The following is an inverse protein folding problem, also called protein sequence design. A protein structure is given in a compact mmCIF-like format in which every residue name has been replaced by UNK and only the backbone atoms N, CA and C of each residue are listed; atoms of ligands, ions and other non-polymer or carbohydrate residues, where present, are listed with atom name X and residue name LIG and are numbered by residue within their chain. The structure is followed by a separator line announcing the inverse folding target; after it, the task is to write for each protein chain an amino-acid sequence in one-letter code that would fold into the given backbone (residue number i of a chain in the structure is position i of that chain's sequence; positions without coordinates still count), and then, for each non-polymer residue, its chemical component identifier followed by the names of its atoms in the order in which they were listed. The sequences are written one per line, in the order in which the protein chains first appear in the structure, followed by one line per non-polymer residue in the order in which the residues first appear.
data_IF_689462840874
#
_entry.id   IF_689462840874
#
_cell.length_a   1.000
_cell.length_b   1.000
_cell.length_c   1.000
_cell.angle_alpha   90.00
_cell.angle_beta   90.00
_cell.angle_gamma   90.00
#
_symmetry.space_group_name_H-M   'P 1'
#
loop_
_entity.id
_entity.type
_entity.pdbx_description
1 polymer ?
#
# COMPACT_ATOMS: atom_id res chain seq x y z
N UNK A 1 -25.75 2.33 -9.73
CA UNK A 1 -25.26 2.58 -8.48
C UNK A 1 -23.76 3.82 -8.12
N UNK A 2 -23.59 4.44 -7.11
CA UNK A 2 -22.65 5.43 -7.50
C UNK A 2 -21.69 4.97 -6.00
N UNK A 3 -20.48 4.33 -6.96
CA UNK A 3 -19.10 3.92 -5.97
C UNK A 3 -17.91 4.64 -5.23
N UNK A 4 -17.81 4.99 -4.75
CA UNK A 4 -16.67 5.93 -4.13
C UNK A 4 -15.15 5.23 -3.84
N UNK A 5 -14.14 5.14 -4.58
CA UNK A 5 -13.09 4.39 -4.56
C UNK A 5 -12.27 5.50 -3.88
N UNK A 6 -11.65 4.96 -2.58
CA UNK A 6 -10.56 5.78 -2.35
C UNK A 6 -9.18 4.91 -1.78
N UNK A 7 -8.21 5.68 -2.22
CA UNK A 7 -6.99 5.48 -2.61
C UNK A 7 -5.95 6.32 -1.98
N UNK A 8 -5.07 5.40 -1.14
CA UNK A 8 -4.12 6.63 -0.98
C UNK A 8 -2.37 5.81 -1.24
N UNK A 9 -1.97 6.80 -2.34
CA UNK A 9 -0.65 7.03 -3.14
C UNK A 9 -0.73 6.22 -3.98
N UNK A 10 -1.42 5.71 -4.87
CA UNK A 10 -1.93 4.97 -6.03
C UNK A 10 -2.76 5.05 -7.01
N UNK A 11 -3.75 4.86 -7.20
CA UNK A 11 -4.71 5.09 -8.31
C UNK A 11 -5.49 6.54 -8.36
N UNK A 12 -5.33 6.81 -9.61
CA UNK A 12 -5.01 7.20 -10.76
C UNK A 12 -3.74 7.49 -11.00
N UNK A 13 -2.47 7.79 -10.20
CA UNK A 13 -1.34 8.36 -10.03
C UNK A 13 0.08 7.46 -10.15
N UNK A 14 -0.13 6.42 -9.53
CA UNK A 14 0.82 5.16 -9.59
C UNK A 14 0.58 4.06 -10.25
N UNK A 15 1.25 3.53 -11.31
CA UNK A 15 1.35 2.05 -12.22
C UNK A 15 1.73 1.40 -10.96
N UNK A 16 0.98 0.55 -10.62
CA UNK A 16 1.30 -0.57 -9.45
C UNK A 16 0.06 -1.42 -9.36
N UNK A 17 0.31 -2.94 -8.52
CA UNK A 17 -0.26 -4.02 -8.77
C UNK A 17 -1.94 -3.26 -8.21
N UNK A 18 -1.78 -3.00 -7.21
CA UNK A 18 -3.42 -2.10 -6.74
C UNK A 18 -3.49 -1.18 -7.49
N UNK A 19 -2.98 -0.57 -8.21
CA UNK A 19 -3.53 0.70 -9.05
C UNK A 19 -4.15 -0.01 -10.78
N UNK A 20 -3.32 -1.10 -10.71
CA UNK A 20 -4.11 -2.32 -12.21
C UNK A 20 -5.17 -2.92 -11.80
N UNK A 21 -5.37 -3.28 -10.43
CA UNK A 21 -6.55 -3.76 -10.04
C UNK A 21 -7.53 -2.84 -9.97
N UNK A 22 -7.67 -1.80 -9.39
CA UNK A 22 -8.40 -0.42 -8.99
C UNK A 22 -8.89 -0.58 -10.68
N UNK A 23 -8.28 -0.14 -11.57
CA UNK A 23 -8.74 0.16 -12.60
C UNK A 23 -9.58 -1.13 -13.56
N UNK A 24 -8.98 -2.20 -13.58
CA UNK A 24 -9.39 -3.35 -13.81
C UNK A 24 -10.79 -3.67 -13.09
N UNK A 25 -11.11 -3.13 -12.05
CA UNK A 25 -12.17 -3.41 -11.03
C UNK A 25 -13.16 -2.18 -11.51
N UNK A 26 -12.72 -1.11 -12.35
CA UNK A 26 -13.67 -0.22 -13.03
C UNK A 26 -14.07 -0.80 -14.32
N UNK A 27 -13.38 -1.14 -14.97
CA UNK A 27 -13.68 -1.84 -15.92
C UNK A 27 -14.55 -2.77 -15.91
N UNK A 28 -14.66 -3.65 -15.23
CA UNK A 28 -15.52 -5.00 -14.79
C UNK A 28 -16.64 -4.76 -15.22
N UNK A 29 -17.32 -3.58 -14.27
CA UNK A 29 -18.13 -2.63 -13.84
C UNK A 29 -18.78 -2.02 -14.88
N UNK A 30 -19.20 -1.86 -16.12
CA UNK A 30 -19.19 -0.27 -17.03
C UNK A 30 -20.51 -0.01 -16.97
N UNK A 31 -21.72 -0.34 -16.23
CA UNK A 31 -22.93 -0.01 -15.36
C UNK A 31 -23.03 0.77 -14.29
N UNK A 32 -22.12 1.19 -13.62
CA UNK A 32 -21.82 1.48 -12.36
C UNK A 32 -21.04 2.62 -12.70
N UNK A 33 -21.22 3.66 -11.62
CA UNK A 33 -20.93 5.43 -11.78
C UNK A 33 -19.41 5.10 -11.36
N UNK A 34 -18.49 5.43 -11.01
CA UNK A 34 -17.45 5.59 -10.05
C UNK A 34 -17.30 7.07 -9.53
N UNK A 35 -16.88 7.13 -8.63
CA UNK A 35 -15.92 8.84 -8.02
C UNK A 35 -14.64 7.82 -7.52
N UNK A 36 -13.69 8.70 -7.75
CA UNK A 36 -12.59 8.37 -6.87
C UNK A 36 -11.86 9.42 -6.17
N UNK A 37 -11.44 9.31 -4.54
CA UNK A 37 -11.26 10.23 -3.71
C UNK A 37 -9.96 9.77 -3.45
N UNK A 38 -8.52 10.26 -4.13
CA UNK A 38 -7.06 9.83 -4.26
C UNK A 38 -6.64 11.15 -3.11
N UNK A 39 -6.17 10.03 -2.30
CA UNK A 39 -5.03 10.24 -0.91
C UNK A 39 -3.66 10.54 -1.61
N UNK A 40 -2.70 12.21 -1.81
CA UNK A 40 -1.94 12.17 -2.31
C UNK A 40 -0.76 13.13 -1.73
N UNK A 41 0.43 13.20 -1.48
CA UNK A 41 1.47 13.46 -1.11
C UNK A 41 0.89 15.25 -1.01
N UNK A 42 1.58 15.33 -2.59
CA UNK A 42 1.61 16.63 -2.87
C UNK A 42 0.76 17.42 -4.00
N UNK A 43 0.37 18.73 -3.96
CA UNK A 43 -0.08 19.12 -5.30
C UNK A 43 0.52 18.80 -6.98
N UNK A 44 2.07 18.88 -6.44
CA UNK A 44 2.88 18.49 -7.93
C UNK A 44 1.63 17.59 -8.92
N UNK A 45 1.17 16.24 -8.55
CA UNK A 45 0.68 15.44 -8.68
C UNK A 45 -0.45 15.40 -9.55
N UNK A 46 -0.70 16.94 -9.06
CA UNK A 46 -2.74 16.92 -9.04
C UNK A 46 -3.17 16.93 -11.04
N UNK A 47 -4.03 16.43 -11.09
CA UNK A 47 -4.24 15.90 -12.57
C UNK A 47 -3.42 15.00 -13.37
N UNK A 48 -2.53 14.77 -12.73
CA UNK A 48 -1.46 14.03 -13.34
C UNK A 48 -1.65 12.60 -13.52
N UNK A 49 -2.56 11.68 -13.74
CA UNK A 49 -2.91 10.76 -14.36
C UNK A 49 -1.75 9.54 -14.88
N UNK A 50 -1.64 8.66 -14.74
CA UNK A 50 -0.77 7.51 -15.12
C UNK A 50 -1.88 6.29 -15.72
N UNK A 51 -2.94 6.92 -15.91
CA UNK A 51 -4.02 6.15 -16.19
C UNK A 51 -4.83 6.70 -17.12
N UNK A 52 -5.17 6.30 -18.82
CA UNK A 52 -6.43 6.83 -18.83
C UNK A 52 -7.83 6.19 -18.15
N UNK A 53 -8.33 7.32 -17.47
CA UNK A 53 -9.58 6.91 -17.20
C UNK A 53 -10.33 6.61 -17.54
N UNK A 54 -11.31 5.20 -17.25
CA UNK A 54 -12.43 4.63 -17.61
C UNK A 54 -13.73 5.67 -17.78
N UNK A 55 -14.65 5.49 -18.84
CA UNK A 55 -15.72 6.57 -19.23
C UNK A 55 -16.62 6.71 -18.13
N UNK A 56 -16.83 5.24 -17.48
CA UNK A 56 -17.61 5.50 -16.03
C UNK A 56 -17.15 6.02 -14.68
N UNK A 57 -16.40 6.79 -14.80
CA UNK A 57 -15.33 7.31 -13.73
C UNK A 57 -15.82 8.98 -14.28
N UNK A 58 -16.78 9.66 -13.18
CA UNK A 58 -17.29 11.13 -13.13
C UNK A 58 -17.00 11.69 -12.90
N UNK A 59 -16.00 11.69 -11.78
CA UNK A 59 -15.62 12.83 -10.44
C UNK A 59 -13.92 12.07 -9.99
N UNK A 60 -13.19 12.79 -10.04
CA UNK A 60 -11.84 12.63 -8.97
C UNK A 60 -11.71 14.02 -8.03
N UNK A 61 -11.85 13.21 -7.39
CA UNK A 61 -11.56 14.00 -5.74
C UNK A 61 -9.96 14.12 -5.44
N UNK A 62 -9.36 14.92 -4.93
CA UNK A 62 -8.40 14.83 -4.28
C UNK A 62 -7.60 15.23 -3.09
N UNK A 63 -7.08 14.65 -2.65
CA UNK A 63 -6.60 15.23 -0.82
C UNK A 63 -5.18 15.38 -0.61
N UNK A 64 -4.92 16.27 -0.37
CA UNK A 64 -3.52 16.49 -0.01
C UNK A 64 -3.07 16.53 1.37
N UNK A 65 -1.97 15.54 1.97
CA UNK A 65 -1.43 15.72 3.25
C UNK A 65 -0.52 16.33 3.54
N UNK A 66 0.02 17.11 2.48
CA UNK A 66 1.15 18.18 2.88
C UNK A 66 0.66 18.98 1.86
N UNK A 67 0.06 19.74 2.07
CA UNK A 67 -0.75 21.42 2.09
C UNK A 67 0.13 22.23 2.57
N UNK A 68 1.11 22.91 2.24
CA UNK A 68 1.40 24.52 2.70
C UNK A 68 0.78 25.58 2.88
N UNK A 69 -0.67 25.52 2.63
CA UNK A 69 -2.13 26.51 2.79
C UNK A 69 -3.14 25.79 3.39
N UNK A 70 -2.60 25.47 5.16
CA UNK A 70 -3.46 25.09 5.93
C UNK A 70 -4.40 26.17 6.25
N UNK A 71 -4.79 27.24 5.76
CA UNK A 71 -5.49 28.33 6.05
C UNK A 71 -4.44 29.29 6.57
N UNK A 72 -4.42 30.52 5.88
CA UNK A 72 -3.79 31.91 6.08
C UNK A 72 -4.68 32.05 7.71
N UNK A 73 -3.59 32.36 8.24
CA UNK A 73 -4.29 32.69 10.03
C UNK A 73 -4.93 34.18 10.05
N UNK A 74 -6.15 34.13 9.37
CA UNK A 74 -7.04 35.55 9.30
C UNK A 74 -7.25 35.64 10.67
N UNK A 75 -6.55 36.29 11.79
CA UNK A 75 -7.42 36.24 13.01
C UNK A 75 -7.24 35.33 13.89
N UNK A 76 -6.73 35.05 15.20
CA UNK A 76 -6.87 34.59 16.08
C UNK A 76 -8.38 34.50 16.74
N UNK A 77 -9.40 33.31 16.42
CA UNK A 77 -10.51 32.85 16.61
C UNK A 77 -10.14 31.83 17.97
N UNK A 78 -9.90 31.61 18.67
CA UNK A 78 -9.81 30.93 19.82
C UNK A 78 -11.25 29.82 19.82
N UNK A 79 -10.96 29.02 18.66
CA UNK A 79 -12.29 27.79 19.33
C UNK A 79 -12.15 26.88 20.33
N UNK A 80 -12.78 26.95 20.96
CA UNK A 80 -13.08 26.01 22.28
C UNK A 80 -13.36 24.98 21.79
N UNK A 81 -13.29 23.92 21.80
CA UNK A 81 -13.75 22.90 22.26
C UNK A 81 -15.20 22.48 22.56
N UNK A 82 -16.40 22.00 22.34
CA UNK A 82 -17.34 21.42 23.69
C UNK A 82 -16.66 20.35 24.44
N UNK A 83 -16.82 20.24 25.66
CA UNK A 83 -16.69 18.75 26.42
C UNK A 83 -16.52 17.60 25.28
N UNK A 84 -17.35 17.35 24.74
CA UNK A 84 -17.47 15.46 24.11
C UNK A 84 -16.00 16.12 23.12
N UNK A 85 -16.48 16.69 22.61
CA UNK A 85 -15.04 17.20 20.97
C UNK A 85 -13.50 17.32 22.00
N UNK A 86 -13.43 17.44 23.40
CA UNK A 86 -12.52 17.67 24.10
C UNK A 86 -11.79 16.70 24.64
N UNK A 87 -12.86 15.72 24.77
CA UNK A 87 -12.65 14.46 25.21
C UNK A 87 -12.42 12.97 24.48
N UNK A 88 -13.21 13.73 23.04
CA UNK A 88 -12.80 12.29 21.81
C UNK A 88 -11.26 12.78 21.43
N UNK A 89 -10.68 14.13 21.66
CA UNK A 89 -9.78 14.36 20.72
C UNK A 89 -8.68 13.84 22.47
N UNK A 90 -8.65 13.79 23.42
CA UNK A 90 -7.87 14.17 23.95
C UNK A 90 -7.72 12.33 24.30
N UNK A 91 -8.42 11.68 24.39
CA UNK A 91 -8.87 9.96 23.94
C UNK A 91 -8.09 9.27 22.88
N UNK A 92 -7.82 10.27 21.54
CA UNK A 92 -6.99 10.24 20.38
C UNK A 92 -5.94 10.20 20.47
N UNK A 93 -5.55 11.21 21.41
CA UNK A 93 -4.14 11.32 22.00
C UNK A 93 -3.60 10.70 22.91
N UNK A 94 -3.79 10.06 23.56
CA UNK A 94 -3.90 9.00 24.96
C UNK A 94 -3.98 7.62 24.59
N UNK A 95 -4.36 7.21 23.54
CA UNK A 95 -4.08 5.92 22.83
C UNK A 95 -5.25 4.90 23.30
N UNK A 96 -6.45 5.55 24.45
CA UNK A 96 -7.72 4.96 24.49
C UNK A 96 -8.92 5.02 23.56
N UNK A 97 -9.95 4.24 24.25
CA UNK A 97 -11.43 4.63 23.07
C UNK A 97 -11.35 5.79 22.32
N UNK A 98 -11.59 5.66 20.85
CA UNK A 98 -11.94 6.93 20.27
C UNK A 98 -13.54 6.97 20.57
N UNK A 99 -14.17 8.05 20.45
CA UNK A 99 -15.44 8.43 20.15
C UNK A 99 -15.42 8.58 18.55
N UNK A 100 -14.89 8.11 17.44
CA UNK A 100 -14.51 8.39 15.94
C UNK A 100 -15.76 9.26 15.75
N UNK A 101 -16.97 9.54 15.91
CA UNK A 101 -18.46 9.91 15.31
C UNK A 101 -18.55 11.52 16.26
N UNK A 102 -17.90 11.76 16.94
CA UNK A 102 -17.97 13.22 17.90
C UNK A 102 -16.94 13.67 16.80
N UNK A 103 -15.42 13.40 16.78
CA UNK A 103 -14.53 13.73 15.61
C UNK A 103 -15.14 14.28 14.52
N UNK A 104 -15.78 12.94 13.46
CA UNK A 104 -15.87 13.43 12.46
C UNK A 104 -17.44 14.34 12.24
N UNK A 105 -18.48 14.37 13.17
CA UNK A 105 -19.16 15.43 13.70
C UNK A 105 -18.12 16.70 13.36
N UNK A 106 -17.75 16.81 14.58
CA UNK A 106 -16.83 18.56 14.79
C UNK A 106 -15.85 18.75 13.91
N UNK A 107 -15.27 17.83 12.47
CA UNK A 107 -14.35 17.94 11.68
C UNK A 107 -15.49 18.76 10.43
N UNK A 108 -16.39 17.89 9.74
CA UNK A 108 -17.22 18.38 8.81
C UNK A 108 -18.14 19.26 8.87
N UNK A 109 -18.57 19.65 10.61
CA UNK A 109 -19.74 20.52 10.55
C UNK A 109 -19.15 22.11 11.01
N UNK A 110 -18.12 22.39 11.34
CA UNK A 110 -17.70 23.52 11.93
C UNK A 110 -16.42 24.15 10.97
N UNK A 111 -16.32 24.08 9.80
CA UNK A 111 -15.55 24.68 8.99
C UNK A 111 -13.94 25.23 9.96
N UNK A 112 -13.25 23.67 10.69
CA UNK A 112 -12.66 23.70 11.46
C UNK A 112 -11.22 24.37 10.67
N UNK A 113 -10.69 25.08 11.10
CA UNK A 113 -8.99 25.87 10.89
C UNK A 113 -8.24 24.81 11.67
N UNK A 114 -7.67 23.63 10.91
CA UNK A 114 -6.21 22.81 11.42
C UNK A 114 -5.17 23.21 12.22
N UNK A 115 -4.89 24.21 11.63
CA UNK A 115 -3.67 25.76 12.19
C UNK A 115 -4.41 25.93 13.38
N UNK A 116 -5.35 26.45 13.26
CA UNK A 116 -5.63 27.01 14.85
C UNK A 116 -6.21 25.90 16.06
N UNK A 117 -6.54 24.92 15.42
CA UNK A 117 -6.88 23.20 16.04
C UNK A 117 -5.38 23.21 16.98
N UNK A 118 -4.47 22.75 16.00
CA UNK A 118 -3.26 22.21 16.11
C UNK A 118 -2.36 23.03 17.07
N UNK A 119 -2.42 24.57 16.88
CA UNK A 119 -1.88 25.64 17.94
C UNK A 119 -2.77 25.86 18.82
N UNK A 120 -4.32 25.71 19.04
CA UNK A 120 -4.80 26.00 20.05
C UNK A 120 -4.34 25.69 21.34
N UNK A 121 -5.30 26.53 22.83
CA UNK A 121 -5.05 25.72 23.66
C UNK A 121 -5.49 23.93 24.10
N UNK A 122 -6.55 23.65 23.56
CA UNK A 122 -7.57 22.45 23.73
C UNK A 122 -6.13 21.59 23.13
N UNK A 123 -5.88 21.63 21.92
CA UNK A 123 -5.04 20.69 21.57
C UNK A 123 -3.51 20.64 22.60
N UNK A 124 -3.27 21.61 23.09
CA UNK A 124 -1.86 21.56 23.76
C UNK A 124 -2.33 21.00 25.49
N UNK A 125 -3.28 21.04 25.56
CA UNK A 125 -3.67 20.61 26.79
C UNK A 125 -3.91 18.90 27.02
N UNK A 126 -4.21 18.45 25.62
CA UNK A 126 -4.39 17.08 25.11
C UNK A 126 -3.60 16.42 24.97
N UNK A 127 -2.45 17.21 24.66
CA UNK A 127 -0.72 16.90 24.57
C UNK A 127 -0.21 16.88 25.81
N UNK A 128 -0.33 18.23 26.37
CA UNK A 128 0.21 17.78 28.23
C UNK A 128 0.15 16.79 28.65
N UNK A 129 -1.37 16.46 28.95
CA UNK A 129 -1.74 15.43 29.32
C UNK A 129 -1.51 13.91 28.60
N UNK A 130 -1.13 13.69 27.40
CA UNK A 130 -0.56 12.94 26.76
C UNK A 130 0.71 12.57 27.31
N UNK A 131 1.51 13.58 27.47
CA UNK A 131 2.93 13.77 27.85
C UNK A 131 2.99 13.07 29.43
N UNK A 132 2.34 14.11 30.14
CA UNK A 132 2.84 13.69 31.81
C UNK A 132 2.01 12.04 32.08
N UNK A 133 1.52 11.71 31.70
CA UNK A 133 0.57 10.47 31.80
C UNK A 133 1.79 9.31 31.26
N UNK A 134 1.96 9.27 29.99
CA UNK A 134 3.02 8.34 29.17
C UNK A 134 4.17 8.35 28.47
N UNK A 135 4.84 9.98 28.72
CA UNK A 135 6.01 9.88 28.08
C UNK A 135 6.87 11.66 28.69
N UNK A 136 6.75 11.19 30.26
CA UNK A 136 7.39 11.88 30.83
C UNK A 136 9.03 12.05 30.77
N UNK A 137 9.56 11.31 30.37
CA UNK A 137 11.18 10.77 30.16
C UNK A 137 11.79 11.89 29.12
N UNK A 138 10.97 11.91 28.17
CA UNK A 138 11.17 12.63 26.36
C UNK A 138 11.19 14.59 26.94
N UNK A 139 11.46 15.07 25.47
CA UNK A 139 11.68 16.75 25.62
C UNK A 139 10.59 17.31 25.22
N UNK A 140 9.96 17.38 25.92
CA UNK A 140 8.18 18.05 25.80
C UNK A 140 8.29 19.12 24.46
N UNK A 141 8.64 19.83 24.04
CA UNK A 141 9.19 20.58 22.65
C UNK A 141 8.96 19.37 21.45
N UNK A 142 9.92 18.64 21.42
CA UNK A 142 10.01 17.62 20.41
C UNK A 142 8.82 16.65 20.23
N UNK A 143 8.50 16.47 21.53
CA UNK A 143 6.89 15.77 21.79
C UNK A 143 5.31 16.63 21.13
N UNK A 144 5.64 17.58 21.44
CA UNK A 144 4.81 18.37 20.68
C UNK A 144 4.56 18.58 19.02
N UNK A 145 5.53 19.10 18.72
CA UNK A 145 6.09 18.97 17.29
C UNK A 145 5.79 17.60 16.57
N UNK A 146 6.26 16.45 17.18
CA UNK A 146 5.39 14.99 16.76
C UNK A 146 4.25 14.96 16.79
N UNK A 147 3.68 15.04 17.62
CA UNK A 147 2.31 15.32 17.98
C UNK A 147 1.55 16.44 16.67
N UNK A 148 1.97 17.36 16.85
CA UNK A 148 1.54 17.99 15.35
C UNK A 148 1.53 17.22 14.14
N UNK A 149 2.85 17.11 13.87
CA UNK A 149 3.11 16.23 12.37
C UNK A 149 2.36 15.34 12.25
N UNK A 150 1.95 14.77 13.51
CA UNK A 150 1.10 13.30 13.56
C UNK A 150 -0.05 13.16 13.05
N UNK A 151 -0.89 14.03 13.61
CA UNK A 151 -2.29 14.22 13.57
C UNK A 151 -2.56 15.52 12.43
N UNK A 152 -1.80 16.39 11.46
CA UNK A 152 -1.81 16.58 10.93
C UNK A 152 -2.31 16.18 9.92
N UNK A 153 -1.97 14.84 9.10
CA UNK A 153 -2.40 14.54 7.50
C UNK A 153 -3.73 14.19 8.22
N UNK A 154 -4.15 13.31 9.14
CA UNK A 154 -5.47 12.52 9.89
C UNK A 154 -6.34 14.17 10.09
N UNK A 155 -5.89 15.17 10.58
CA UNK A 155 -7.14 16.42 10.75
C UNK A 155 -7.32 16.75 9.32
N UNK A 156 -7.01 17.02 8.12
CA UNK A 156 -6.49 16.95 7.11
C UNK A 156 -7.78 15.45 6.48
N UNK A 157 -7.76 14.83 6.41
CA UNK A 157 -8.23 13.70 5.89
C UNK A 157 -9.97 13.67 6.65
N UNK A 158 -9.94 13.78 7.95
CA UNK A 158 -11.08 13.94 8.95
C UNK A 158 -12.26 15.92 8.30
N UNK A 159 -11.07 16.27 7.93
CA UNK A 159 -11.51 17.90 7.45
C UNK A 159 -12.35 17.70 6.02
N UNK A 160 -12.00 16.42 4.89
CA UNK A 160 -12.18 16.49 4.12
C UNK A 160 -13.91 16.26 3.31
N UNK A 161 -14.14 17.10 2.27
CA UNK A 161 -15.39 17.13 1.77
C UNK A 161 -15.97 15.33 1.15
N UNK A 162 -16.70 14.97 1.59
CA UNK A 162 -17.45 13.28 0.68
C UNK A 162 -17.92 13.41 -0.03
N UNK A 163 -18.24 12.81 -1.14
CA UNK A 163 -18.58 12.91 -2.54
C UNK A 163 -19.80 11.87 -1.74
N UNK A 164 -21.22 12.25 -2.27
CA UNK A 164 -22.14 11.34 -1.94
C UNK A 164 -22.42 10.15 -2.91
N UNK A 165 -22.19 8.52 -2.15
CA UNK A 165 -22.17 7.29 -2.97
C UNK A 165 -22.92 6.64 -1.82
N UNK A 166 -23.45 5.27 -2.86
CA UNK A 166 -23.98 4.44 -2.32
C UNK A 166 -23.46 3.35 -1.84
N UNK A 167 -21.71 3.30 -2.46
CA UNK A 167 -20.92 2.11 -1.77
C UNK A 167 -19.33 3.15 -1.81
N UNK A 168 -18.98 2.91 -0.26
CA UNK A 168 -17.78 3.45 0.11
C UNK A 168 -16.72 2.39 -0.35
N UNK A 169 -16.06 2.13 -1.05
CA UNK A 169 -14.24 1.44 -1.01
C UNK A 169 -12.87 2.11 -0.67
N UNK A 170 -13.00 1.35 0.55
CA UNK A 170 -11.34 1.63 0.76
C UNK A 170 -10.58 0.91 -0.06
N UNK A 171 -9.24 1.16 -0.34
CA UNK A 171 -8.11 -0.07 -0.91
C UNK A 171 -6.98 -0.21 -0.15
N UNK A 172 -6.92 0.33 0.99
CA UNK A 172 -6.49 0.23 2.34
C UNK A 172 -7.36 0.54 3.34
N UNK A 173 -6.61 -0.20 4.51
CA UNK A 173 -6.97 0.96 6.20
C UNK A 173 -6.37 2.69 6.09
N UNK A 174 -5.57 3.14 7.02
CA UNK A 174 -4.95 4.03 7.49
C UNK A 174 -5.76 5.30 7.11
N UNK A 175 -5.38 6.52 6.10
CA UNK A 175 -6.28 7.48 5.94
C UNK A 175 -7.76 6.98 4.95
N UNK A 176 -7.51 5.88 4.13
CA UNK A 176 -8.43 6.07 3.40
C UNK A 176 -9.77 5.17 3.69
N UNK A 177 -9.73 4.23 5.07
CA UNK A 177 -10.44 4.33 6.14
C UNK A 177 -11.04 4.84 7.09
N UNK A 178 -10.29 5.87 7.16
CA UNK A 178 -10.90 7.01 7.99
C UNK A 178 -12.18 7.82 6.94
N UNK A 179 -12.39 8.10 5.87
CA UNK A 179 -12.67 8.69 4.89
C UNK A 179 -13.61 7.94 4.26
N UNK A 180 -13.50 6.50 4.11
CA UNK A 180 -14.92 5.10 4.08
C UNK A 180 -16.00 5.22 5.20
N UNK A 181 -15.25 5.37 6.54
CA UNK A 181 -15.77 5.67 7.77
C UNK A 181 -17.19 6.68 8.15
N UNK A 182 -16.20 7.86 7.72
CA UNK A 182 -16.82 9.14 7.66
C UNK A 182 -18.28 9.02 6.24
N UNK A 183 -17.74 8.37 5.19
CA UNK A 183 -18.48 8.31 4.04
C UNK A 183 -19.69 7.62 4.57
N UNK A 184 -19.96 6.25 5.03
CA UNK A 184 -20.67 5.50 5.98
C UNK A 184 -21.57 6.19 6.67
N UNK A 185 -20.87 6.92 8.08
CA UNK A 185 -21.32 8.19 8.76
C UNK A 185 -22.15 8.73 8.49
N UNK A 186 -21.86 9.80 7.53
CA UNK A 186 -22.84 11.07 7.20
C UNK A 186 -23.95 10.25 5.54
N UNK A 187 -23.22 9.49 4.98
CA UNK A 187 -24.42 9.54 3.57
C UNK A 187 -24.93 8.11 3.90
N UNK A 188 -24.92 6.70 4.90
CA UNK A 188 -25.55 5.72 5.27
C UNK A 188 -25.12 4.90 3.77
N UNK A 189 -24.26 5.08 3.68
CA UNK A 189 -23.72 4.35 2.19
C UNK A 189 -23.16 2.89 2.53
N UNK A 190 -22.69 1.77 1.67
CA UNK A 190 -21.72 0.76 2.50
C UNK A 190 -20.70 0.85 2.86
N UNK A 191 -19.87 0.57 3.31
CA UNK A 191 -18.50 0.62 3.54
C UNK A 191 -17.73 -1.06 3.34
N UNK A 192 -17.01 -0.81 2.51
CA UNK A 192 -16.15 -2.37 1.73
C UNK A 192 -14.75 -1.53 2.36
N UNK A 193 -13.92 -2.15 2.60
CA UNK A 193 -11.92 -2.24 2.57
C UNK A 193 -11.34 -3.35 2.47
N UNK A 194 -10.66 -3.27 1.39
CA UNK A 194 -10.10 -4.27 0.49
C UNK A 194 -8.24 -4.00 0.84
N UNK A 195 -7.81 -4.99 1.45
CA UNK A 195 -6.35 -4.22 1.68
C UNK A 195 -5.54 -5.48 0.73
N UNK A 196 -4.90 -4.97 0.16
CA UNK A 196 -3.68 -5.92 -0.75
C UNK A 196 -2.08 -6.04 -0.32
N UNK A 197 -2.26 -5.61 0.79
CA UNK A 197 -1.03 -5.66 1.55
C UNK A 197 -1.68 -5.33 3.32
N UNK A 198 -0.76 -5.46 4.86
CA UNK A 198 -1.56 -4.95 5.67
C UNK A 198 -0.83 -3.95 6.14
N UNK A 199 -1.71 -2.75 5.69
CA UNK A 199 -1.41 -1.54 5.92
C UNK A 199 -0.47 -1.23 7.34
N UNK A 200 -1.10 -1.68 8.19
CA UNK A 200 -0.21 -0.93 9.78
C UNK A 200 1.14 -2.14 9.66
N UNK A 201 1.36 -2.88 9.00
CA UNK A 201 2.65 -3.93 8.57
C UNK A 201 3.51 -2.78 7.69
N UNK A 202 3.12 -2.39 6.85
CA UNK A 202 4.02 -1.42 5.37
C UNK A 202 4.20 -0.36 6.46
N UNK A 203 3.64 0.25 7.34
CA UNK A 203 3.80 1.53 7.95
C UNK A 203 4.66 1.39 9.22
N UNK A 204 4.82 0.20 9.93
CA UNK A 204 5.92 -0.59 10.32
C UNK A 204 6.85 -0.47 10.09
N UNK A 205 7.04 -1.21 9.19
CA UNK A 205 8.62 -1.57 8.27
C UNK A 205 9.21 -0.12 7.57
N UNK A 206 7.98 1.26 6.90
CA UNK A 206 8.62 1.96 6.49
C UNK A 206 9.28 2.80 7.64
N UNK A 207 8.90 3.11 8.95
CA UNK A 207 8.97 3.65 10.26
C UNK A 207 10.39 2.93 10.75
N UNK A 208 10.22 1.90 10.42
CA UNK A 208 11.70 0.98 11.23
C UNK A 208 12.70 1.46 10.41
N UNK A 209 12.49 1.67 9.20
CA UNK A 209 13.49 2.33 7.97
C UNK A 209 13.87 3.88 7.91
N UNK A 210 12.63 4.38 8.64
CA UNK A 210 13.05 5.98 8.80
C UNK A 210 13.80 6.41 9.71
N UNK A 211 15.14 7.35 9.31
CA UNK A 211 15.58 8.26 9.62
C UNK A 211 15.48 9.31 10.39
N UNK A 212 14.52 10.02 9.62
CA UNK A 212 13.75 11.44 10.11
C UNK A 212 12.91 10.86 11.28
N UNK A 213 12.45 10.05 12.15
CA UNK A 213 11.92 9.77 13.21
C UNK A 213 12.88 8.73 14.26
N UNK A 214 12.51 9.91 15.49
CA UNK A 214 13.26 9.32 16.30
C UNK A 214 13.31 8.18 16.83
N UNK A 215 13.53 7.14 17.29
CA UNK A 215 13.36 5.93 17.76
C UNK A 215 12.39 5.94 18.43
N UNK A 216 12.08 6.78 19.85
CA UNK A 216 11.28 6.64 20.74
C UNK A 216 9.82 7.02 20.57
N UNK A 217 9.12 7.81 19.19
CA UNK A 217 8.42 8.46 18.18
C UNK A 217 7.99 7.32 17.42
N UNK A 218 8.67 6.69 16.84
CA UNK A 218 8.28 5.08 15.96
C UNK A 218 6.67 4.52 16.29
N UNK A 219 6.94 4.35 17.79
CA UNK A 219 5.95 3.57 18.58
C UNK A 219 4.36 4.44 18.83
N UNK A 220 4.54 5.46 18.42
CA UNK A 220 3.79 6.39 18.57
C UNK A 220 2.92 6.56 17.34
N UNK A 221 3.79 7.18 16.29
CA UNK A 221 3.31 6.46 14.63
C UNK A 221 2.77 5.22 14.59
N UNK A 222 3.28 3.83 15.25
CA UNK A 222 2.57 2.71 15.10
C UNK A 222 1.53 2.48 15.54
N UNK A 223 1.32 3.38 16.54
CA UNK A 223 0.32 3.31 17.31
C UNK A 223 -0.92 3.86 16.58
N UNK A 224 -1.01 5.06 16.57
CA UNK A 224 -1.86 5.77 15.28
C UNK A 224 -2.14 5.05 14.00
N UNK A 225 -1.37 4.47 13.15
CA UNK A 225 -1.99 3.60 12.23
C UNK A 225 -3.10 2.61 12.90
N UNK A 226 -2.38 2.11 14.02
CA UNK A 226 -3.25 0.75 14.24
C UNK A 226 -4.46 1.51 14.77
N UNK A 227 -4.79 2.37 15.06
CA UNK A 227 -6.07 3.04 15.78
C UNK A 227 -6.81 3.20 14.18
N UNK A 228 -6.31 4.26 13.85
CA UNK A 228 -6.86 4.31 11.97
C UNK A 228 -7.61 3.06 11.55
N UNK A 229 -6.08 2.27 11.72
CA UNK A 229 -7.48 0.60 10.97
C UNK A 229 -7.83 -0.09 11.87
N UNK A 230 -8.33 0.07 13.01
CA UNK A 230 -9.23 -0.40 14.05
C UNK A 230 -10.23 0.27 13.72
N UNK A 231 -10.48 1.25 13.44
CA UNK A 231 -11.99 2.42 13.30
C UNK A 231 -12.30 2.01 11.90
N UNK A 232 -11.48 1.54 10.86
CA UNK A 232 -11.62 1.26 9.55
C UNK A 232 -12.23 -0.03 9.21
N UNK A 233 -12.06 -1.28 10.40
CA UNK A 233 -12.11 -2.35 10.13
C UNK A 233 -13.84 -2.53 11.22
N UNK A 234 -13.79 -1.80 12.48
CA UNK A 234 -15.44 -1.33 12.85
C UNK A 234 -16.18 -1.30 12.27
N UNK A 235 -15.67 -0.24 11.51
CA UNK A 235 -17.11 0.47 10.62
C UNK A 235 -17.03 -0.08 9.39
N UNK A 236 -16.51 -1.14 8.69
CA UNK A 236 -17.04 -1.35 7.61
C UNK A 236 -18.02 -2.76 7.66
N UNK A 237 -19.00 -1.98 6.32
CA UNK A 237 -19.54 -3.47 6.15
C UNK A 237 -19.04 -5.11 6.07
N UNK A 238 -17.79 -4.97 4.90
CA UNK A 238 -17.14 -6.52 4.84
C UNK A 238 -15.17 -5.57 4.84
N UNK A 239 -14.70 -6.82 5.00
CA UNK A 239 -13.17 -6.47 4.97
C UNK A 239 -12.82 -7.73 4.20
N UNK A 240 -11.92 -7.27 2.90
CA UNK A 240 -11.38 -8.58 2.10
C UNK A 240 -9.46 -8.31 2.53
N UNK A 241 -9.19 -9.45 2.25
CA UNK A 241 -8.04 -9.70 2.33
C UNK A 241 -7.63 -11.06 1.32
N UNK A 242 -6.78 -10.92 0.74
CA UNK A 242 -5.79 -11.65 -0.56
C UNK A 242 -6.09 -12.93 -0.14
N UNK A 243 -5.77 -13.67 1.09
CA UNK A 243 -5.82 -14.81 1.33
C UNK A 243 -5.61 -15.50 2.86
N UNK A 244 -6.08 -16.58 3.50
CA UNK A 244 -6.22 -16.79 4.98
C UNK A 244 -4.99 -16.14 6.08
N UNK A 245 -4.20 -16.29 5.50
CA UNK A 245 -3.12 -15.43 6.72
C UNK A 245 -3.11 -14.08 6.58
N UNK A 246 -3.54 -13.22 5.58
CA UNK A 246 -4.00 -11.79 5.70
C UNK A 246 -5.37 -11.57 6.47
N UNK A 247 -5.82 -12.90 6.16
CA UNK A 247 -7.60 -12.22 7.24
C UNK A 247 -7.38 -12.80 8.61
N UNK A 248 -6.37 -13.72 9.06
CA UNK A 248 -5.78 -13.94 10.34
C UNK A 248 -4.73 -12.78 10.91
N UNK A 249 -4.04 -12.07 9.79
CA UNK A 249 -3.87 -10.58 10.60
C UNK A 249 -4.69 -9.83 11.20
N UNK A 250 -5.67 -9.74 9.87
CA UNK A 250 -6.32 -8.36 10.01
C UNK A 250 -7.29 -8.77 11.28
N UNK A 251 -7.39 -10.07 11.66
CA UNK A 251 -8.50 -10.23 13.27
C UNK A 251 -7.26 -9.71 14.23
N UNK A 252 -6.23 -10.05 14.27
CA UNK A 252 -5.14 -9.71 14.93
C UNK A 252 -5.77 -8.17 15.62
N UNK A 253 -5.16 -7.20 14.53
CA UNK A 253 -5.19 -6.04 14.48
C UNK A 253 -6.67 -5.64 14.96
N UNK A 254 -7.57 -6.42 14.83
CA UNK A 254 -8.76 -6.01 15.74
C UNK A 254 -9.93 -5.96 14.92
N UNK A 255 -10.07 -6.24 13.63
CA UNK A 255 -11.58 -6.61 12.51
C UNK A 255 -12.34 -7.64 13.42
N UNK A 256 -13.44 -7.73 13.23
CA UNK A 256 -14.01 -8.07 13.51
C UNK A 256 -14.17 -9.90 12.42
N UNK A 257 -14.04 -11.04 13.16
CA UNK A 257 -14.12 -12.26 12.05
C UNK A 257 -14.79 -12.60 11.14
N UNK A 258 -16.67 -12.20 11.43
CA UNK A 258 -17.87 -12.29 10.65
C UNK A 258 -17.64 -11.16 9.41
N UNK A 259 -16.73 -10.24 9.44
CA UNK A 259 -16.81 -9.06 8.82
C UNK A 259 -15.56 -9.40 7.56
N UNK A 260 -14.66 -10.67 7.67
CA UNK A 260 -13.53 -11.24 7.63
C UNK A 260 -14.14 -11.93 5.62
N UNK A 261 -13.66 -11.57 4.61
CA UNK A 261 -13.55 -12.36 3.20
C UNK A 261 -12.49 -12.15 2.37
N UNK A 262 -12.17 -13.68 1.93
CA UNK A 262 -10.78 -13.91 1.06
C UNK A 262 -11.27 -13.42 -0.25
N UNK A 263 -10.86 -12.52 -1.14
CA UNK A 263 -11.21 -12.24 -2.35
C UNK A 263 -9.51 -12.31 -2.80
N UNK A 264 -8.71 -13.38 -3.58
CA UNK A 264 -7.96 -13.94 -4.02
C UNK A 264 -7.77 -12.62 -5.27
N UNK A 265 -6.29 -12.16 -5.40
CA UNK A 265 -5.77 -11.37 -6.97
C UNK A 265 -5.98 -12.31 -8.38
N UNK A 266 -6.85 -11.87 -8.82
CA UNK A 266 -6.41 -12.48 -10.37
C UNK A 266 -6.04 -12.09 -11.40
N UNK A 267 -6.01 -12.90 -12.63
CA UNK A 267 -5.60 -11.94 -13.81
C UNK A 267 -6.17 -12.36 -15.37
N UNK A 268 -6.48 -11.69 -16.21
CA UNK A 268 -7.01 -12.15 -17.71
C UNK A 268 -5.98 -12.87 -18.42
N UNK A 269 -6.02 -14.29 -17.85
CA UNK A 269 -4.97 -15.51 -18.70
C UNK A 269 -5.49 -15.48 -20.28
N UNK A 270 -6.42 -14.97 -20.68
CA UNK A 270 -6.12 -14.40 -22.01
C UNK A 270 -5.44 -14.01 -22.98
N UNK A 271 -4.80 -13.20 -22.19
CA UNK A 271 -3.17 -12.06 -22.60
C UNK A 271 -2.38 -12.85 -22.51
N UNK A 272 -2.43 -14.21 -22.23
CA UNK A 272 -1.25 -15.20 -22.16
C UNK A 272 -1.12 -16.40 -23.13
N UNK A 273 -2.31 -16.37 -23.64
CA UNK A 273 -2.74 -17.87 -24.76
C UNK A 273 -1.94 -17.66 -25.82
N UNK A 274 -1.48 -16.39 -26.39
CA UNK A 274 -0.25 -16.58 -27.43
C UNK A 274 1.05 -15.72 -27.40
N UNK A 275 1.70 -15.68 -26.65
CA UNK A 275 2.54 -15.53 -26.32
C UNK A 275 3.63 -15.56 -27.89
N UNK A 276 4.11 -14.46 -27.82
CA UNK A 276 5.80 -14.49 -28.69
C UNK A 276 7.05 -15.54 -28.52
N UNK A 277 7.28 -16.36 -29.33
CA UNK A 277 8.47 -17.10 -29.21
C UNK A 277 9.80 -15.94 -29.02
N UNK A 278 10.91 -16.66 -28.24
CA UNK A 278 11.68 -16.29 -28.16
C UNK A 278 13.03 -16.53 -29.66
N UNK A 279 13.64 -15.36 -29.68
CA UNK A 279 14.77 -14.79 -31.11
C UNK A 279 15.43 -16.30 -30.95
N UNK A 280 16.21 -16.97 -32.15
CA UNK A 280 17.75 -17.94 -32.37
C UNK A 280 18.44 -17.80 -31.30
N UNK A 281 18.77 -16.37 -30.80
CA UNK A 281 19.66 -16.59 -30.00
C UNK A 281 19.51 -16.30 -28.34
N UNK A 282 17.92 -16.06 -28.23
CA UNK A 282 17.28 -16.61 -26.60
C UNK A 282 17.32 -18.16 -26.56
N UNK A 283 17.12 -18.72 -27.42
CA UNK A 283 16.53 -20.28 -27.63
C UNK A 283 18.34 -21.05 -27.24
N UNK A 284 19.25 -20.68 -27.17
CA UNK A 284 20.43 -21.56 -27.04
C UNK A 284 20.84 -21.11 -25.56
N UNK A 285 20.12 -19.96 -24.45
CA UNK A 285 20.05 -20.06 -22.89
C UNK A 285 18.95 -20.43 -22.33
N UNK A 286 19.51 -21.25 -21.17
CA UNK A 286 18.41 -21.13 -20.14
C UNK A 286 17.89 -19.80 -19.48
N UNK A 287 16.42 -19.05 -20.18
CA UNK A 287 16.13 -17.71 -19.65
C UNK A 287 15.52 -18.11 -18.27
N UNK A 288 16.03 -17.07 -17.18
CA UNK A 288 15.51 -16.89 -16.25
C UNK A 288 14.81 -15.59 -16.11
N UNK A 289 13.09 -15.52 -16.23
CA UNK A 289 12.91 -14.36 -15.85
C UNK A 289 12.54 -13.25 -14.61
N UNK A 290 12.84 -11.99 -13.72
CA UNK A 290 12.04 -11.88 -12.71
C UNK A 290 11.65 -10.92 -13.44
N UNK A 291 10.04 -10.88 -12.86
CA UNK A 291 9.26 -9.80 -13.11
C UNK A 291 9.27 -9.12 -12.03
N UNK A 292 10.20 -7.36 -11.82
CA UNK A 292 10.47 -7.17 -10.62
C UNK A 292 10.78 -5.75 -10.61
N UNK A 293 9.73 -4.64 -9.80
CA UNK A 293 10.61 -3.47 -9.75
C UNK A 293 12.26 -3.57 -9.09
N UNK A 294 13.07 -2.78 -9.37
CA UNK A 294 13.89 -2.81 -8.71
C UNK A 294 14.32 -2.18 -7.44
N UNK A 295 13.72 -2.33 -6.38
CA UNK A 295 14.02 -2.05 -5.24
C UNK A 295 14.28 -2.40 -4.05
N UNK A 296 14.80 -2.33 -3.09
CA UNK A 296 15.39 -2.92 -1.68
C UNK A 296 13.65 -4.18 -1.39
N UNK A 297 12.16 -3.76 -1.24
CA UNK A 297 11.57 -4.99 -1.10
C UNK A 297 11.71 -6.64 -1.60
N UNK A 298 12.25 -6.16 -3.27
CA UNK A 298 12.71 -6.78 -4.44
C UNK A 298 13.67 -7.84 -3.82
N UNK A 299 14.86 -7.71 -3.13
CA UNK A 299 16.40 -8.26 -2.91
C UNK A 299 16.95 -8.43 -4.36
N UNK A 300 16.95 -7.32 -5.41
CA UNK A 300 17.54 -7.67 -6.55
C UNK A 300 18.98 -7.99 -6.05
N UNK A 301 19.72 -7.08 -5.07
CA UNK A 301 20.94 -7.70 -4.92
C UNK A 301 21.28 -9.40 -4.78
N UNK A 302 20.44 -9.93 -3.59
CA UNK A 302 19.87 -11.59 -3.62
C UNK A 302 20.12 -12.23 -4.69
N UNK A 303 19.22 -11.92 -5.94
CA UNK A 303 19.10 -12.49 -7.05
C UNK A 303 20.04 -12.25 -8.02
N UNK A 304 21.27 -10.84 -7.43
CA UNK A 304 22.27 -11.80 -8.69
C UNK A 304 23.31 -12.18 -7.86
N UNK A 305 23.44 -12.43 -6.85
CA UNK A 305 24.70 -13.37 -6.25
C UNK A 305 24.09 -14.29 -6.44
N UNK A 306 22.90 -14.88 -6.08
CA UNK A 306 21.99 -16.39 -6.71
C UNK A 306 22.56 -16.55 -8.11
N UNK A 307 21.97 -15.53 -8.79
CA UNK A 307 22.73 -16.02 -10.25
C UNK A 307 24.27 -16.30 -10.76
N UNK A 308 24.55 -15.18 -10.25
CA UNK A 308 26.52 -15.84 -9.91
C UNK A 308 26.37 -17.19 -9.34
N UNK A 309 25.88 -17.42 -8.49
CA UNK A 309 26.55 -18.78 -8.04
C UNK A 309 25.97 -19.85 -8.71
N UNK A 310 24.28 -19.46 -9.11
CA UNK A 310 24.01 -20.52 -10.39
C UNK A 310 25.04 -20.62 -11.50
N UNK A 311 24.68 -19.42 -12.35
CA UNK A 311 26.01 -19.53 -13.33
C UNK A 311 27.62 -20.29 -13.67
N UNK A 312 27.58 -20.50 -12.78
CA UNK A 312 29.04 -20.81 -12.45
C UNK A 312 29.11 -22.56 -12.59
N UNK A 313 27.76 -22.95 -12.55
CA UNK A 313 27.17 -24.24 -11.77
C UNK A 313 26.99 -24.97 -14.10
N UNK A 314 25.76 -23.58 -14.15
CA UNK A 314 24.90 -23.85 -15.63
C UNK A 314 25.57 -22.57 -16.70
N UNK A 315 26.62 -22.31 -16.98
CA UNK A 315 26.94 -21.29 -18.07
C UNK A 315 26.13 -21.11 -18.76
N UNK A 316 24.96 -21.66 -19.54
CA UNK A 316 24.04 -21.22 -20.19
C UNK A 316 22.41 -20.52 -19.57
N UNK A 317 22.87 -20.13 -18.34
CA UNK A 317 21.68 -19.29 -17.51
C UNK A 317 21.62 -17.92 -18.18
N UNK A 318 20.47 -17.14 -18.06
CA UNK A 318 20.86 -16.02 -18.57
C UNK A 318 19.48 -15.40 -18.06
N UNK A 319 19.64 -14.20 -17.29
CA UNK A 319 18.46 -13.53 -16.33
C UNK A 319 18.42 -12.40 -16.94
N UNK A 320 17.20 -12.09 -16.80
CA UNK A 320 15.97 -10.94 -17.47
C UNK A 320 15.66 -10.16 -16.36
N UNK A 321 15.82 -9.20 -15.57
CA UNK A 321 15.44 -8.43 -14.86
C UNK A 321 14.39 -7.22 -15.49
N UNK A 322 12.60 -7.38 -15.12
CA UNK A 322 12.03 -6.93 -16.18
C UNK A 322 10.99 -5.76 -15.58
N UNK A 323 11.40 -4.96 -15.48
CA UNK A 323 10.50 -3.95 -14.36
C UNK A 323 11.72 -2.46 -14.45
N UNK A 324 10.72 -1.39 -13.59
CA UNK A 324 11.36 -0.04 -13.57
C UNK A 324 12.60 -0.22 -12.53
N UNK A 325 13.33 0.66 -12.84
CA UNK A 325 14.62 1.32 -11.76
C UNK A 325 15.12 2.61 -11.84
N UNK A 326 14.27 3.26 -11.76
CA UNK A 326 13.75 4.63 -11.88
C UNK A 326 13.43 5.27 -10.55
N UNK A 327 12.87 4.29 -9.77
CA UNK A 327 11.68 4.49 -8.58
C UNK A 327 12.74 4.65 -7.65
N UNK A 328 13.96 4.04 -7.52
CA UNK A 328 15.20 3.93 -6.12
C UNK A 328 16.29 4.04 -6.90
N UNK A 329 17.18 5.19 -7.77
CA UNK A 329 18.24 4.72 -8.23
C UNK A 329 19.28 4.61 -7.63
N UNK A 330 19.46 5.26 -6.34
CA UNK A 330 20.80 4.83 -5.36
C UNK A 330 20.82 3.34 -5.76
N UNK A 331 19.41 2.52 -5.36
CA UNK A 331 19.69 1.05 -5.21
C UNK A 331 19.72 0.38 -6.38
N UNK A 332 19.19 1.05 -7.79
CA UNK A 332 19.79 0.55 -8.99
C UNK A 332 20.85 0.75 -9.16
N UNK A 333 21.53 1.78 -8.82
CA UNK A 333 22.68 1.81 -9.34
C UNK A 333 23.96 0.90 -8.37
N UNK A 334 23.46 0.84 -7.13
CA UNK A 334 23.86 -0.50 -6.21
C UNK A 334 24.05 -1.52 -7.00
N UNK A 335 22.72 -2.16 -7.92
CA UNK A 335 22.66 -3.94 -8.54
C UNK A 335 23.42 -3.35 -9.85
N UNK A 336 23.58 -2.44 -10.47
CA UNK A 336 24.14 -2.65 -11.41
C UNK A 336 25.87 -2.54 -11.34
N UNK A 337 26.22 -1.87 -10.18
CA UNK A 337 27.71 -1.93 -10.06
C UNK A 337 27.70 -3.43 -9.54
N UNK A 338 26.91 -4.13 -8.46
CA UNK A 338 27.44 -5.64 -7.82
C UNK A 338 26.97 -6.59 -9.42
N UNK A 339 25.91 -6.50 -10.07
CA UNK A 339 26.66 -7.00 -11.48
C UNK A 339 27.95 -7.60 -12.31
N UNK A 340 28.54 -6.07 -12.38
CA UNK A 340 29.48 -5.46 -13.31
C UNK A 340 30.41 -6.54 -12.27
N UNK A 341 30.59 -6.26 -10.50
CA UNK A 341 32.07 -6.23 -9.98
C UNK A 341 31.71 -7.67 -9.99
N UNK A 342 30.52 -8.52 -10.23
CA UNK A 342 31.14 -9.97 -10.28
C UNK A 342 30.94 -10.54 -11.48
N UNK A 343 31.41 -9.74 -12.48
CA UNK A 343 31.99 -10.25 -13.94
C UNK A 343 30.48 -11.10 -14.62
N UNK A 344 29.24 -10.93 -14.32
CA UNK A 344 28.37 -11.13 -15.46
C UNK A 344 27.64 -10.68 -16.26
N UNK A 345 28.43 -11.39 -17.04
CA UNK A 345 27.50 -10.92 -18.43
C UNK A 345 26.51 -10.93 -19.43
N UNK A 346 25.54 -11.74 -18.17
CA UNK A 346 24.41 -12.46 -18.78
C UNK A 346 23.07 -11.90 -17.98
N UNK A 347 23.22 -10.93 -17.71
CA UNK A 347 22.39 -10.36 -16.33
C UNK A 347 21.51 -8.94 -17.68
N UNK A 348 20.58 -8.79 -18.18
CA UNK A 348 19.67 -7.92 -18.89
C UNK A 348 18.69 -7.59 -17.74
N UNK A 349 19.29 -5.99 -17.42
CA UNK A 349 17.67 -4.95 -17.19
C UNK A 349 16.89 -4.12 -18.48
N UNK A 350 15.77 -4.62 -18.14
CA UNK A 350 15.12 -4.19 -19.54
C UNK A 350 14.28 -2.69 -19.49
N UNK A 351 14.36 -2.58 -18.04
CA UNK A 351 13.74 -1.69 -17.56
C UNK A 351 11.88 -1.79 -17.84
N UNK A 352 11.28 -1.11 -17.89
CA UNK A 352 9.50 -1.61 -18.11
C UNK A 352 9.39 -1.61 -19.42
N UNK A 353 8.99 -3.07 -19.21
CA UNK A 353 8.80 -3.85 -20.77
C UNK A 353 7.02 -4.10 -20.45
N UNK A 354 6.49 -4.43 -22.15
CA UNK A 354 5.18 -5.46 -21.54
C UNK A 354 5.79 -6.98 -21.48
N UNK A 355 5.61 -7.55 -20.45
CA UNK A 355 6.04 -8.70 -19.67
C UNK A 355 6.06 -9.44 -21.00
N UNK A 356 4.28 -9.98 -21.40
CA UNK A 356 3.88 -10.70 -22.50
C UNK A 356 4.51 -10.98 -23.65
N UNK A 357 5.50 -10.02 -23.81
CA UNK A 357 6.54 -9.90 -24.95
C UNK A 357 7.86 -10.84 -24.69
N UNK A 358 7.74 -11.30 -23.41
CA UNK A 358 8.89 -11.90 -22.55
C UNK A 358 8.21 -13.80 -22.40
N UNK A 359 7.36 -13.79 -21.03
CA UNK A 359 7.24 -14.90 -20.64
C UNK A 359 7.02 -15.68 -21.25
N UNK A 360 6.76 -15.79 -22.75
CA UNK A 360 6.67 -16.89 -23.86
C UNK A 360 7.63 -17.64 -24.40
N UNK A 361 9.11 -17.31 -23.71
CA UNK A 361 10.05 -17.91 -24.19
C UNK A 361 11.16 -17.93 -22.79
N UNK A 362 10.45 -17.89 -21.26
CA UNK A 362 11.23 -18.15 -20.18
C UNK A 362 11.01 -19.40 -19.76
N UNK A 363 12.25 -19.86 -19.13
CA UNK A 363 12.15 -21.28 -18.96
C UNK A 363 11.51 -21.54 -17.33
N UNK A 364 11.51 -20.40 -16.65
CA UNK A 364 11.41 -20.22 -15.56
C UNK A 364 11.43 -18.90 -14.73
N UNK A 365 10.87 -18.20 -13.97
CA UNK A 365 10.67 -17.13 -13.37
C UNK A 365 11.10 -17.15 -11.99
N UNK A 366 11.82 -15.87 -11.41
CA UNK A 366 11.78 -15.97 -10.09
C UNK A 366 11.81 -14.73 -9.30
N UNK A 367 11.14 -14.70 -8.42
CA UNK A 367 10.92 -13.69 -7.26
C UNK A 367 11.55 -13.64 -5.98
N UNK A 368 12.90 -12.93 -5.83
CA UNK A 368 13.08 -12.98 -4.68
C UNK A 368 13.03 -12.14 -3.18
N UNK A 369 11.39 -11.93 -3.47
CA UNK A 369 11.30 -10.11 -2.73
C UNK A 369 10.86 -10.87 -0.83
N UNK A 370 11.36 -9.61 -0.02
CA UNK A 370 11.40 -10.06 1.24
C UNK A 370 10.05 -9.93 1.91
N UNK A 371 9.36 -9.71 0.77
CA UNK A 371 7.89 -8.78 1.21
C UNK A 371 7.10 -9.22 0.10
N UNK A 372 5.60 -9.61 0.01
CA UNK A 372 4.43 -9.78 -0.67
C UNK A 372 2.96 -10.10 -0.07
N UNK A 373 2.12 -9.71 -1.07
CA UNK A 373 0.97 -10.31 -0.58
C UNK A 373 0.20 -11.41 -1.14
N UNK A 374 0.03 -10.76 -2.67
CA UNK A 374 -0.31 -12.07 -3.21
C UNK A 374 -0.03 -11.43 -4.65
N UNK A 375 1.57 -11.77 -5.11
CA UNK A 375 2.17 -11.66 -6.31
C UNK A 375 1.63 -11.64 -7.72
N UNK A 376 1.39 -11.06 -8.88
CA UNK A 376 0.48 -11.33 -9.58
C UNK A 376 1.33 -12.06 -10.63
N UNK A 377 3.04 -11.60 -10.49
CA UNK A 377 3.72 -11.92 -11.41
C UNK A 377 3.51 -13.53 -11.28
N UNK A 378 3.59 -14.35 -10.02
CA UNK A 378 3.47 -15.59 -10.02
C UNK A 378 2.19 -16.36 -10.87
N UNK A 379 1.12 -15.56 -10.50
CA UNK A 379 -0.26 -15.82 -11.38
C UNK A 379 0.02 -15.56 -13.05
N UNK A 380 1.21 -14.81 -13.45
CA UNK A 380 1.19 -14.00 -15.07
C UNK A 380 1.91 -15.48 -15.51
N UNK A 381 2.91 -15.95 -14.59
CA UNK A 381 4.04 -16.97 -14.88
C UNK A 381 3.10 -18.32 -15.29
N UNK A 382 2.25 -18.23 -14.63
CA UNK A 382 1.55 -19.56 -14.76
C UNK A 382 0.84 -19.49 -15.47
N UNK A 383 0.06 -18.22 -15.97
CA UNK A 383 -0.73 -18.18 -17.54
C UNK A 383 0.02 -18.62 -18.37
N UNK A 384 1.17 -18.22 -18.21
CA UNK A 384 2.16 -18.52 -19.47
C UNK A 384 2.97 -19.58 -19.40
N UNK A 385 2.89 -20.81 -18.56
CA UNK A 385 2.78 -22.21 -18.27
C UNK A 385 4.20 -22.26 -17.92
N UNK A 386 5.15 -21.26 -17.44
CA UNK A 386 6.25 -20.79 -16.85
C UNK A 386 6.11 -21.63 -15.03
N UNK A 387 7.30 -22.19 -14.55
CA UNK A 387 7.42 -22.40 -13.54
C UNK A 387 8.01 -21.54 -12.75
N UNK A 388 8.16 -21.30 -11.33
CA UNK A 388 8.37 -20.27 -10.54
C UNK A 388 9.39 -20.68 -9.25
N UNK A 389 9.91 -19.84 -9.41
CA UNK A 389 11.16 -20.14 -7.78
C UNK A 389 10.97 -18.71 -7.31
N UNK A 390 10.45 -18.93 -5.66
CA UNK A 390 10.24 -17.43 -5.28
C UNK A 390 10.50 -18.17 -3.85
N UNK A 391 10.59 -16.50 -3.12
CA UNK A 391 10.77 -16.50 -1.82
C UNK A 391 9.57 -17.04 -1.19
N UNK A 392 9.05 -18.04 0.65
CA UNK A 392 8.36 -18.07 1.11
C UNK A 392 7.72 -16.59 2.07
N UNK A 393 7.18 -16.17 0.97
CA UNK A 393 6.62 -14.98 1.75
C UNK A 393 5.15 -14.55 1.09
N UNK A 394 4.74 -13.90 1.81
CA UNK A 394 2.91 -13.51 1.59
C UNK A 394 2.33 -14.72 1.07
N UNK A 395 1.59 -14.90 0.05
CA UNK A 395 0.79 -16.40 -0.52
C UNK A 395 1.78 -16.81 -1.68
N UNK A 396 2.87 -16.78 -1.65
CA UNK A 396 3.84 -17.59 -2.42
C UNK A 396 3.55 -18.86 -2.21
N UNK A 397 3.77 -19.34 -0.90
CA UNK A 397 3.39 -20.97 -0.32
C UNK A 397 2.02 -21.32 -1.22
N UNK A 398 1.02 -20.76 -0.51
CA UNK A 398 -0.40 -20.98 -1.45
C UNK A 398 -0.46 -21.13 -3.17
N UNK A 399 0.34 -20.47 -3.73
CA UNK A 399 0.38 -19.87 -4.84
C UNK A 399 0.96 -21.37 -5.50
N UNK A 400 2.45 -21.71 -5.07
CA UNK A 400 3.10 -22.37 -5.65
C UNK A 400 2.84 -24.16 -5.28
N UNK A 401 2.30 -24.07 -4.30
CA UNK A 401 2.30 -25.77 -3.75
C UNK A 401 0.49 -25.67 -3.48
N UNK A 402 -0.32 -25.02 -3.37
CA UNK A 402 -1.61 -25.30 -3.54
C UNK A 402 -2.17 -25.78 -1.72
N UNK A 403 -3.54 -25.63 -1.69
CA UNK A 403 -4.22 -25.98 -0.49
C UNK A 403 -4.39 -27.37 -1.15
N UNK A 404 -4.48 -29.02 -0.75
CA UNK A 404 -4.48 -29.99 -0.95
C UNK A 404 -5.17 -30.78 -2.29
N UNK A 405 -4.34 -29.90 -3.47
CA UNK A 405 -4.68 -30.30 -4.61
C UNK A 405 -4.17 -31.41 -5.17
N UNK A 406 -4.71 -32.21 -6.22
CA UNK A 406 -3.92 -33.12 -6.95
C UNK A 406 -3.02 -32.95 -8.19
N UNK A 407 -2.84 -31.78 -8.31
CA UNK A 407 -2.00 -31.07 -9.46
C UNK A 407 -0.48 -31.10 -9.26
N UNK A 408 -0.26 -31.01 -7.63
CA UNK A 408 1.37 -31.21 -7.10
C UNK A 408 1.87 -29.47 -7.27
N UNK A 409 3.43 -29.54 -7.05
CA UNK A 409 3.91 -27.75 -6.64
C UNK A 409 3.87 -27.31 -8.48
N UNK A 410 3.61 -26.29 -8.67
CA UNK A 410 3.90 -25.41 -9.84
C UNK A 410 5.62 -24.71 -9.77
N UNK A 411 6.07 -25.00 -8.21
CA UNK A 411 7.55 -24.34 -8.28
C UNK A 411 8.42 -24.77 -7.25
N UNK A 412 9.28 -23.86 -6.72
CA UNK A 412 10.08 -24.09 -5.41
C UNK A 412 10.02 -22.99 -4.58
N UNK A 413 9.73 -22.93 -3.89
CA UNK A 413 10.07 -22.55 -2.42
C UNK A 413 11.63 -22.10 -1.54
N UNK A 414 12.10 -20.71 -1.57
CA UNK A 414 13.30 -20.55 -0.90
C UNK A 414 13.22 -19.73 0.30
N UNK A 415 14.02 -19.61 1.15
CA UNK A 415 13.99 -18.76 2.08
C UNK A 415 14.59 -17.15 1.53
N UNK A 416 14.03 -15.96 2.49
CA UNK A 416 14.87 -14.78 2.00
C UNK A 416 16.18 -14.71 2.13
N UNK A 417 16.57 -13.53 1.05
CA UNK A 417 17.67 -13.79 1.49
C UNK A 417 18.56 -15.20 1.72
N UNK A 418 18.27 -15.77 0.67
CA UNK A 418 19.15 -17.14 0.34
C UNK A 418 19.48 -17.13 -0.78
N UNK A 419 21.27 -17.40 -0.86
CA UNK A 419 21.44 -17.37 -2.52
C UNK A 419 22.27 -18.76 -2.49
N UNK A 420 21.67 -19.91 -1.83
CA UNK A 420 21.71 -21.31 -2.90
C UNK A 420 20.62 -22.13 -3.20
#
# INVERSE_FOLDING_TARGET
MRICIISEGCYPYVVGGVSGWVHSMIKTFPNQEFILLSIIANRELSGKFAYKLPENVTEVHELYLQDDDWGSVNKLHKSKLKQKEYHALRSLLLDQDVEWTVLFDYFCNNNVSINELLMGEDFYHAVLDAYNLQYPDIVFSDFLWTMRSMYLPLFLALATDIPKADVYHAVSTGYAGIIGSMGKHFHKGQFIVSEHGIYTREREEELIKAEWVQRTYKNIWIRQFKKMSKVAYNTADAVTGLYEHACELQEVLGCPKEKLMITPNGIDYKKFENLPAGSPENKQYINVGAVIRVTPIKDVKTLIQAFAYAKKRCPKLKLWIMGPYDEEPEYAAECFKMAEQLEISDIEFTGRVNVTDYLGWMDMTILTSISEGQPLTILESFAAYVPVIATDVGNCRGLLYGEDDDFGKAGILTHIMNIE
#
